data_IF_501737094258
#
_entry.id   IF_501737094258
#
_cell.length_a   1.000
_cell.length_b   1.000
_cell.length_c   1.000
_cell.angle_alpha   90.00
_cell.angle_beta   90.00
_cell.angle_gamma   90.00
#
_symmetry.space_group_name_H-M   'P 1'
#
loop_
_entity.id
_entity.type
_entity.pdbx_description
1 polymer ?
#
# COMPACT_ATOMS: atom_id res chain seq x y z
N UNK A 1 -12.67 -4.37 0.36
CA UNK A 1 -12.95 -3.51 0.86
C UNK A 1 -11.86 -2.62 -0.45
N UNK A 2 -11.90 -1.16 0.28
CA UNK A 2 -11.37 0.00 -0.55
C UNK A 2 -11.09 1.20 -0.02
N UNK A 3 -9.67 1.24 0.51
CA UNK A 3 -8.88 2.18 1.45
C UNK A 3 -8.41 3.27 0.56
N UNK A 4 -8.65 4.53 0.28
CA UNK A 4 -7.69 5.29 0.11
C UNK A 4 -6.45 5.32 0.92
N UNK A 5 -5.03 5.37 -0.19
CA UNK A 5 -3.45 5.87 0.33
C UNK A 5 -3.20 7.60 -0.15
N UNK A 6 -2.83 8.28 0.96
CA UNK A 6 -2.82 9.60 0.94
C UNK A 6 -1.42 9.59 1.19
N UNK A 7 -0.67 11.02 0.64
CA UNK A 7 0.52 10.93 0.88
C UNK A 7 0.88 12.01 0.62
N UNK A 8 1.48 13.07 1.90
CA UNK A 8 1.62 14.47 2.05
C UNK A 8 0.45 15.34 1.05
N UNK A 9 -0.86 14.62 1.82
CA UNK A 9 -2.59 15.17 1.30
C UNK A 9 -2.64 15.34 -0.22
N UNK A 10 -1.81 14.42 -1.29
CA UNK A 10 -2.56 13.87 -2.34
C UNK A 10 -2.65 12.47 -2.22
N UNK A 11 -3.56 12.38 -3.25
CA UNK A 11 -4.43 10.59 -3.64
C UNK A 11 -2.80 9.96 -4.20
N UNK A 12 -2.19 9.19 -3.59
CA UNK A 12 -1.36 8.44 -3.96
C UNK A 12 -2.00 6.96 -5.28
N UNK A 13 -3.10 6.47 -4.32
CA UNK A 13 -4.41 4.92 -5.08
C UNK A 13 -5.05 4.75 -3.81
N UNK A 14 -4.85 3.41 -3.85
CA UNK A 14 -6.07 3.11 -2.79
C UNK A 14 -5.10 1.40 -2.76
N UNK A 15 -5.70 0.95 -1.47
CA UNK A 15 -5.20 -0.20 -1.16
C UNK A 15 -6.86 -1.50 -1.48
N UNK A 16 -6.83 -2.25 -2.43
CA UNK A 16 -8.18 -3.33 -2.66
C UNK A 16 -7.84 -4.42 -2.89
N UNK A 17 -8.98 -4.98 -2.25
CA UNK A 17 -9.39 -6.50 -1.91
C UNK A 17 -9.34 -6.62 -0.12
N UNK A 18 -9.48 -8.26 0.24
CA UNK A 18 -9.65 -8.60 1.04
C UNK A 18 -8.44 -8.71 2.34
N UNK A 19 -8.53 -9.36 3.07
CA UNK A 19 -7.28 -9.60 4.40
C UNK A 19 -6.41 -10.79 4.20
N UNK A 20 -6.66 -11.54 3.06
CA UNK A 20 -5.47 -12.38 2.35
C UNK A 20 -5.17 -11.80 0.96
N UNK A 21 -5.93 -10.92 0.16
CA UNK A 21 -5.87 -10.68 -1.23
C UNK A 21 -5.47 -9.24 -1.76
N UNK A 22 -5.48 -8.32 -0.86
CA UNK A 22 -5.74 -6.86 -0.11
C UNK A 22 -4.13 -6.57 -1.28
N UNK A 23 -3.90 -5.54 -2.25
CA UNK A 23 -2.77 -5.01 -3.01
C UNK A 23 -3.09 -3.54 -3.31
N UNK A 24 -1.81 -2.77 -3.48
CA UNK A 24 -2.05 -1.15 -3.82
C UNK A 24 -2.78 -1.16 -5.67
N UNK A 25 -3.58 -0.57 -5.77
CA UNK A 25 -3.47 -0.02 -6.99
C UNK A 25 -3.05 1.29 -7.40
N UNK A 26 -2.26 1.77 -7.58
CA UNK A 26 -1.32 3.23 -8.27
C UNK A 26 -2.75 4.15 -8.81
N UNK A 27 -2.92 5.09 -8.65
CA UNK A 27 -3.45 6.28 -9.16
C UNK A 27 -2.36 7.24 -10.07
N UNK A 28 -3.11 7.23 -11.80
CA UNK A 28 -1.97 7.23 -12.32
C UNK A 28 -1.65 9.26 -12.04
N UNK A 29 -2.71 9.72 -11.48
CA UNK A 29 -1.83 11.34 -11.24
C UNK A 29 -1.07 11.29 -10.59
N UNK A 30 -1.17 10.28 -9.16
CA UNK A 30 0.42 10.39 -8.89
C UNK A 30 1.40 9.99 -8.98
N UNK A 31 1.97 9.00 -10.16
CA UNK A 31 2.91 9.35 -11.18
C UNK A 31 3.29 10.84 -11.93
N UNK A 32 1.99 11.31 -12.17
CA UNK A 32 2.86 12.43 -12.59
C UNK A 32 3.28 13.58 -11.57
N UNK A 33 2.42 13.06 -10.60
CA UNK A 33 3.30 14.16 -9.44
C UNK A 33 4.37 14.12 -9.13
N UNK A 34 4.43 12.21 -8.42
CA UNK A 34 5.78 11.88 -7.63
C UNK A 34 7.04 11.51 -8.60
N UNK A 35 6.75 11.06 -10.03
CA UNK A 35 7.53 10.84 -10.82
C UNK A 35 7.33 9.41 -10.80
N UNK A 36 7.84 9.11 -12.37
CA UNK A 36 7.98 7.84 -12.28
C UNK A 36 9.01 6.74 -12.21
N UNK A 37 9.01 5.23 -11.42
CA UNK A 37 9.87 4.95 -10.15
C UNK A 37 10.26 5.57 -9.17
N UNK A 38 9.44 6.61 -8.97
CA UNK A 38 9.55 7.37 -7.14
C UNK A 38 9.48 6.28 -5.95
N UNK A 39 10.38 6.72 -5.47
CA UNK A 39 9.69 5.38 -3.75
C UNK A 39 9.29 6.05 -2.47
N UNK A 40 8.57 6.98 -3.05
CA UNK A 40 8.58 7.78 -1.97
C UNK A 40 7.38 7.38 -0.83
N UNK A 41 6.90 6.21 -0.99
CA UNK A 41 6.46 5.10 0.32
C UNK A 41 7.29 4.55 0.08
N UNK A 42 7.68 3.42 -0.20
CA UNK A 42 9.16 2.30 -0.04
C UNK A 42 9.71 1.90 -0.98
N UNK A 43 10.78 1.55 -1.09
CA UNK A 43 11.54 0.49 -1.90
C UNK A 43 10.65 -0.73 -2.14
N UNK A 44 9.48 -1.15 -1.78
CA UNK A 44 8.67 -1.85 -2.46
C UNK A 44 7.57 -2.11 -3.11
N UNK A 45 7.23 -0.59 -3.37
CA UNK A 45 6.34 -0.37 -3.74
C UNK A 45 6.45 0.99 -4.98
N UNK A 46 7.40 0.39 -6.00
CA UNK A 46 8.04 1.44 -6.96
C UNK A 46 6.78 2.09 -7.57
N UNK A 47 6.95 3.37 -7.93
CA UNK A 47 5.59 4.36 -7.92
C UNK A 47 5.29 3.87 -10.07
N UNK A 48 5.05 2.50 -10.58
CA UNK A 48 4.51 2.88 -12.15
C UNK A 48 3.56 2.23 -12.26
N UNK A 49 3.16 2.61 -13.78
CA UNK A 49 1.83 2.42 -14.52
C UNK A 49 1.35 1.01 -14.12
N UNK A 50 2.04 0.04 -13.82
CA UNK A 50 1.87 -1.49 -13.52
C UNK A 50 2.77 -2.28 -12.68
N UNK A 51 2.29 -2.86 -11.53
CA UNK A 51 3.07 -3.42 -10.55
C UNK A 51 3.06 -5.01 -10.69
N UNK A 52 4.24 -5.21 -10.68
CA UNK A 52 4.76 -7.04 -10.79
C UNK A 52 3.82 -7.73 -9.90
N UNK A 53 3.56 -8.57 -10.42
CA UNK A 53 2.23 -9.46 -9.56
C UNK A 53 3.40 -10.47 -8.55
N UNK A 54 4.58 -10.91 -9.22
CA UNK A 54 4.97 -11.73 -8.37
C UNK A 54 5.90 -10.96 -6.88
N UNK A 55 5.52 -10.10 -7.38
CA UNK A 55 6.17 -8.76 -5.94
C UNK A 55 4.97 -8.81 -5.00
N UNK A 56 3.92 -8.65 -5.11
CA UNK A 56 2.55 -8.57 -4.53
C UNK A 56 2.54 -9.02 -2.93
N UNK A 57 3.64 -10.02 -2.58
CA UNK A 57 3.79 -10.68 -1.49
C UNK A 57 4.36 -9.70 -0.46
N UNK A 58 5.22 -9.11 -1.23
CA UNK A 58 6.30 -7.87 -0.59
C UNK A 58 5.59 -6.73 -0.67
N UNK A 59 4.68 -6.34 -1.32
CA UNK A 59 3.96 -5.07 -1.24
C UNK A 59 3.01 -4.96 -0.08
N UNK A 60 2.46 -6.19 0.49
CA UNK A 60 1.10 -6.63 1.26
C UNK A 60 1.63 -6.49 2.75
N UNK A 61 3.04 -7.00 2.73
CA UNK A 61 3.80 -7.25 3.61
C UNK A 61 4.01 -6.06 3.94
N UNK A 62 4.49 -5.18 3.37
CA UNK A 62 4.97 -3.43 3.84
C UNK A 62 3.69 -2.76 4.30
N UNK A 63 2.75 -2.87 3.73
CA UNK A 63 1.26 -2.33 4.44
C UNK A 63 0.85 -3.42 5.81
N UNK A 64 1.28 -4.66 5.91
CA UNK A 64 0.74 -5.35 7.04
C UNK A 64 1.86 -4.76 8.02
N UNK A 65 3.25 -4.60 8.11
CA UNK A 65 3.76 -4.23 8.73
C UNK A 65 3.83 -2.69 9.62
N UNK A 66 2.64 -1.75 9.05
CA UNK A 66 2.14 -0.71 9.52
C UNK A 66 1.37 -0.86 11.18
N UNK A 67 0.49 -2.15 10.86
CA UNK A 67 -0.02 -2.38 12.00
C UNK A 67 1.34 -2.67 12.80
N UNK A 68 0.16 -2.44 14.49
CA UNK A 68 1.34 -3.05 15.84
C UNK A 68 1.28 -4.21 15.59
N UNK A 69 2.10 -4.86 16.32
CA UNK A 69 3.01 -6.39 16.76
C UNK A 69 2.10 -7.30 18.23
N UNK A 70 2.19 -8.18 18.11
CA UNK A 70 1.67 -8.96 19.15
C UNK A 70 0.49 -9.05 20.15
N UNK A 71 0.30 -8.31 21.39
CA UNK A 71 -0.88 -8.07 22.31
C UNK A 71 -1.25 -7.17 21.70
N UNK A 72 -0.88 -5.92 21.14
CA UNK A 72 -1.51 -4.87 20.32
C UNK A 72 -2.47 -4.76 19.14
N UNK A 73 -1.87 -5.91 18.93
CA UNK A 73 -2.59 -6.41 17.31
C UNK A 73 -4.06 -7.32 17.74
N UNK A 74 -3.47 -8.10 18.87
CA UNK A 74 -4.71 -9.16 18.95
C UNK A 74 -5.64 -7.96 19.94
N UNK A 75 -5.17 -7.54 20.68
CA UNK A 75 -6.64 -5.87 21.35
C UNK A 75 -7.12 -5.66 20.35
N UNK A 76 -6.54 -4.90 19.06
CA UNK A 76 -7.50 -4.35 18.08
C UNK A 76 -8.37 -5.49 17.29
N UNK A 77 -8.34 -6.40 17.43
CA UNK A 77 -8.87 -7.39 16.44
C UNK A 77 -10.09 -7.90 18.07
N UNK A 78 -10.05 -7.97 18.75
CA UNK A 78 -10.67 -8.41 20.14
C UNK A 78 -12.12 -7.30 20.17
N UNK A 79 -11.71 -5.87 19.62
CA UNK A 79 -12.96 -4.51 19.83
C UNK A 79 -13.76 -4.76 18.22
#
# INVERSE_FOLDING_TARGET
MKLAIELYGHRFGTLEGDSRSFDVVIDPSAIDLFGVNSMVISVAIPLVPKLRRDQSARRRNWFAELLPEGDQYEYMLAK
#
